data_IF_096219758889
#
_entry.id   IF_096219758889
#
_cell.length_a   1.000
_cell.length_b   1.000
_cell.length_c   1.000
_cell.angle_alpha   90.00
_cell.angle_beta   90.00
_cell.angle_gamma   90.00
#
_symmetry.space_group_name_H-M   'P 1'
#
loop_
_entity.id
_entity.type
_entity.pdbx_description
1 polymer ?
#
# COMPACT_ATOMS: atom_id res chain seq x y z
N UNK A 1 -22.61 35.08 -29.39
CA UNK A 1 -21.79 36.18 -29.10
C UNK A 1 -20.82 35.57 -27.83
N UNK A 2 -20.81 35.32 -27.16
CA UNK A 2 -19.50 35.11 -26.06
C UNK A 2 -18.96 33.98 -26.18
N UNK A 3 -19.08 32.92 -27.15
CA UNK A 3 -18.20 31.92 -27.80
C UNK A 3 -17.41 32.45 -28.42
N UNK A 4 -17.95 33.45 -29.33
CA UNK A 4 -16.78 34.34 -30.61
C UNK A 4 -15.93 34.87 -29.87
N UNK A 5 -16.26 35.36 -28.87
CA UNK A 5 -15.20 36.19 -27.82
C UNK A 5 -13.97 35.42 -27.22
N UNK A 6 -14.37 34.77 -26.55
CA UNK A 6 -13.25 34.15 -25.80
C UNK A 6 -12.99 32.96 -26.06
N UNK A 7 -13.52 31.62 -26.67
CA UNK A 7 -13.48 30.52 -26.96
C UNK A 7 -13.11 29.70 -28.33
N UNK A 8 -13.50 31.27 -29.54
CA UNK A 8 -13.79 30.98 -31.28
C UNK A 8 -14.95 30.43 -31.53
N UNK A 9 -15.33 30.34 -32.67
CA UNK A 9 -16.12 29.75 -33.16
C UNK A 9 -15.76 29.20 -34.24
N UNK A 10 -15.95 27.35 -34.20
CA UNK A 10 -15.26 26.54 -35.76
C UNK A 10 -16.10 26.53 -36.42
N UNK A 11 -15.33 27.28 -37.67
CA UNK A 11 -15.98 27.62 -39.01
C UNK A 11 -15.43 26.76 -40.35
N UNK A 12 -14.17 25.88 -40.01
CA UNK A 12 -14.32 24.54 -40.80
C UNK A 12 -12.80 24.30 -40.67
N UNK A 13 -12.66 23.03 -41.55
CA UNK A 13 -11.54 21.96 -41.08
C UNK A 13 -10.20 22.03 -42.15
N UNK A 14 -9.19 22.43 -41.70
CA UNK A 14 -8.28 22.73 -42.78
C UNK A 14 -7.27 21.31 -42.66
N UNK A 15 -7.48 20.63 -43.79
CA UNK A 15 -5.80 19.40 -44.04
C UNK A 15 -4.61 19.68 -43.40
N UNK A 16 -3.93 19.28 -42.41
CA UNK A 16 -2.90 19.63 -41.83
C UNK A 16 -1.77 19.70 -42.95
N UNK A 17 -0.94 20.87 -43.27
CA UNK A 17 0.32 20.78 -43.88
C UNK A 17 0.98 19.28 -43.71
N UNK A 18 1.74 18.92 -42.76
CA UNK A 18 2.59 17.70 -42.78
C UNK A 18 1.88 16.30 -42.39
N UNK A 19 0.91 16.34 -42.29
CA UNK A 19 -0.37 15.51 -42.34
C UNK A 19 -1.33 15.46 -42.83
N UNK A 20 -2.36 15.17 -44.74
CA UNK A 20 -3.10 15.35 -44.78
C UNK A 20 -4.72 14.37 -44.46
N UNK A 21 -4.50 13.29 -43.28
CA UNK A 21 -5.32 12.65 -42.54
C UNK A 21 -5.63 13.11 -41.26
N UNK A 22 -4.70 14.02 -40.81
CA UNK A 22 -5.06 15.32 -39.79
C UNK A 22 -6.04 16.21 -40.04
N UNK A 23 -6.90 16.70 -39.52
CA UNK A 23 -7.83 17.93 -39.53
C UNK A 23 -7.95 18.93 -38.81
N UNK A 24 -7.18 20.16 -38.87
CA UNK A 24 -7.61 20.90 -37.78
C UNK A 24 -8.14 21.98 -37.97
N UNK A 25 -9.34 22.17 -37.10
CA UNK A 25 -10.58 23.25 -36.81
C UNK A 25 -9.56 24.68 -36.55
N UNK A 26 -10.44 25.25 -37.76
CA UNK A 26 -10.20 26.75 -37.92
C UNK A 26 -11.21 27.65 -37.30
N UNK A 27 -10.44 28.10 -36.29
CA UNK A 27 -11.47 28.69 -35.15
C UNK A 27 -11.57 30.35 -35.58
N UNK A 28 -12.52 30.96 -35.52
CA UNK A 28 -13.07 32.76 -35.74
C UNK A 28 -13.26 33.05 -34.68
N UNK A 29 -12.53 33.71 -34.03
CA UNK A 29 -12.02 34.69 -32.74
C UNK A 29 -11.71 35.66 -33.06
N UNK A 30 -13.04 36.55 -32.23
CA UNK A 30 -12.49 37.83 -32.05
C UNK A 30 -11.26 39.06 -31.57
N UNK A 31 -10.56 39.46 -32.50
CA UNK A 31 -9.20 39.92 -31.75
C UNK A 31 -9.52 40.78 -30.55
N UNK A 32 -8.71 40.50 -29.73
CA UNK A 32 -9.17 40.88 -28.31
C UNK A 32 -7.74 40.90 -27.53
N UNK A 33 -7.30 41.65 -26.93
CA UNK A 33 -6.30 41.85 -25.84
C UNK A 33 -6.87 41.39 -24.41
N UNK A 34 -6.40 40.11 -23.55
CA UNK A 34 -6.77 39.56 -22.92
C UNK A 34 -7.19 40.33 -21.61
N UNK A 35 -7.09 42.26 -21.41
CA UNK A 35 -7.23 42.51 -20.18
C UNK A 35 -8.81 43.45 -20.57
N UNK A 36 -9.41 43.22 -21.93
CA UNK A 36 -10.45 44.21 -22.13
C UNK A 36 -11.85 43.19 -22.22
N UNK A 37 -11.75 41.88 -22.17
CA UNK A 37 -12.30 41.17 -22.56
C UNK A 37 -13.78 40.59 -21.79
N UNK A 38 -14.16 41.19 -20.72
CA UNK A 38 -15.03 41.26 -20.52
C UNK A 38 -15.96 42.62 -20.44
N UNK A 39 -15.81 44.04 -20.88
CA UNK A 39 -16.23 45.07 -20.94
C UNK A 39 -16.52 45.11 -22.32
N UNK A 40 -15.58 43.83 -23.61
CA UNK A 40 -15.86 43.88 -24.22
C UNK A 40 -17.41 43.02 -25.10
N UNK A 41 -17.71 42.07 -24.06
CA UNK A 41 -18.73 41.23 -23.96
C UNK A 41 -20.08 42.18 -24.04
N UNK A 42 -20.25 43.14 -23.01
CA UNK A 42 -21.03 43.98 -22.70
C UNK A 42 -21.17 44.83 -24.01
N UNK A 43 -20.83 45.51 -24.97
CA UNK A 43 -20.42 46.07 -25.83
C UNK A 43 -20.84 45.47 -27.41
N UNK A 44 -20.90 43.88 -26.86
CA UNK A 44 -20.99 43.25 -28.34
C UNK A 44 -22.67 43.44 -28.95
N UNK A 45 -22.47 43.83 -30.54
CA UNK A 45 -23.98 43.89 -31.05
C UNK A 45 -24.24 43.23 -31.26
N UNK A 46 -25.92 42.71 -31.30
CA UNK A 46 -26.51 41.58 -31.57
C UNK A 46 -27.49 42.18 -32.69
N UNK A 47 -27.47 41.28 -33.59
CA UNK A 47 -28.15 41.28 -34.93
C UNK A 47 -29.24 40.64 -35.11
N UNK A 48 -30.44 41.64 -35.36
CA UNK A 48 -31.45 41.18 -35.67
C UNK A 48 -31.67 40.31 -36.63
N UNK A 49 -32.58 39.22 -36.93
CA UNK A 49 -32.83 38.40 -37.80
C UNK A 49 -33.67 38.56 -38.70
N UNK A 50 -34.95 39.92 -38.51
CA UNK A 50 -35.74 40.52 -39.46
C UNK A 50 -35.29 41.83 -40.29
N UNK A 51 -33.59 41.77 -40.29
CA UNK A 51 -33.25 43.52 -40.85
C UNK A 51 -33.75 44.60 -39.51
N UNK A 52 -32.41 45.60 -39.25
CA UNK A 52 -32.66 46.30 -38.27
C UNK A 52 -31.36 46.81 -38.09
N UNK A 53 -30.89 48.26 -37.47
CA UNK A 53 -29.82 48.30 -36.73
C UNK A 53 -29.43 47.46 -35.53
N UNK A 54 -28.15 47.05 -35.41
CA UNK A 54 -27.65 46.04 -34.62
C UNK A 54 -27.96 47.01 -32.75
N UNK A 55 -27.85 46.37 -32.10
CA UNK A 55 -28.29 46.26 -30.51
C UNK A 55 -27.37 46.16 -29.75
N UNK A 56 -26.70 46.69 -28.51
CA UNK A 56 -25.67 46.77 -27.87
C UNK A 56 -26.27 45.69 -26.96
N UNK A 57 -25.34 44.93 -26.14
CA UNK A 57 -25.35 43.87 -25.56
C UNK A 57 -26.01 44.18 -24.19
N UNK A 58 -25.55 45.01 -23.92
CA UNK A 58 -25.94 46.00 -22.80
C UNK A 58 -27.63 46.25 -21.77
N UNK A 59 -27.83 46.82 -23.21
CA UNK A 59 -29.49 47.32 -23.26
C UNK A 59 -30.09 45.81 -23.23
N UNK A 60 -29.77 44.56 -23.96
CA UNK A 60 -30.17 43.47 -23.75
C UNK A 60 -30.46 42.13 -22.48
N UNK A 61 -29.11 42.52 -22.16
CA UNK A 61 -28.95 42.17 -20.78
C UNK A 61 -27.46 42.21 -19.87
N UNK A 62 -28.53 42.40 -18.61
CA UNK A 62 -26.91 42.47 -17.60
C UNK A 62 -25.81 41.59 -17.52
N UNK A 63 -24.68 41.91 -17.37
CA UNK A 63 -23.37 40.87 -17.36
C UNK A 63 -23.02 41.16 -16.31
N UNK A 64 -23.02 39.71 -15.79
CA UNK A 64 -22.32 39.92 -14.25
C UNK A 64 -21.59 38.55 -13.70
N UNK A 65 -20.73 39.17 -13.16
CA UNK A 65 -19.61 38.03 -12.94
C UNK A 65 -19.63 37.47 -11.50
N UNK A 66 -20.36 35.73 -11.50
CA UNK A 66 -20.22 35.25 -10.46
C UNK A 66 -18.92 34.13 -10.91
N UNK A 67 -18.64 33.83 -9.78
CA UNK A 67 -17.81 32.33 -8.86
C UNK A 67 -18.70 31.10 -9.42
N UNK A 68 -18.37 30.67 -9.87
CA UNK A 68 -18.71 28.97 -10.29
C UNK A 68 -18.14 28.25 -10.06
N UNK A 69 -18.10 26.87 -9.95
CA UNK A 69 -16.71 25.91 -9.99
C UNK A 69 -16.97 25.57 -11.53
N UNK A 70 -15.04 25.44 -11.47
CA UNK A 70 -14.81 25.44 -12.95
C UNK A 70 -14.92 23.81 -13.69
N UNK A 71 -15.01 22.82 -12.71
CA UNK A 71 -15.43 21.56 -12.71
C UNK A 71 -15.89 20.91 -11.26
N UNK A 72 -17.32 20.20 -11.63
CA UNK A 72 -17.52 19.21 -10.62
C UNK A 72 -17.25 17.95 -10.39
N UNK A 73 -16.19 17.57 -9.90
CA UNK A 73 -15.50 16.21 -9.50
C UNK A 73 -16.30 15.60 -8.81
N UNK A 74 -16.75 14.46 -9.05
CA UNK A 74 -17.63 13.46 -8.79
C UNK A 74 -17.11 12.03 -8.72
N UNK A 75 -17.26 11.24 -7.55
CA UNK A 75 -17.24 9.96 -7.21
C UNK A 75 -17.97 9.13 -6.68
N UNK A 76 -18.70 8.53 -6.82
CA UNK A 76 -19.89 7.30 -7.03
C UNK A 76 -20.99 7.89 -7.31
N UNK A 77 -20.97 8.90 -8.32
CA UNK A 77 -21.96 10.13 -8.46
C UNK A 77 -22.39 11.22 -7.27
N UNK A 78 -21.47 10.88 -6.11
CA UNK A 78 -21.53 12.06 -5.60
C UNK A 78 -20.65 13.41 -6.17
N UNK A 79 -20.86 14.44 -5.50
CA UNK A 79 -20.01 15.59 -5.97
C UNK A 79 -19.02 15.76 -4.75
N UNK A 80 -17.69 15.67 -5.12
CA UNK A 80 -16.28 15.36 -4.17
C UNK A 80 -15.25 16.69 -4.37
N UNK A 81 -14.73 16.75 -3.31
CA UNK A 81 -13.78 17.26 -2.86
C UNK A 81 -12.27 16.47 -2.94
N UNK A 82 -11.58 16.74 -4.21
CA UNK A 82 -9.31 16.05 -3.51
C UNK A 82 -9.12 16.48 -2.86
N UNK A 83 -8.83 16.13 -1.75
CA UNK A 83 -7.56 16.63 -0.51
C UNK A 83 -6.49 16.02 -1.06
N UNK A 84 -5.41 16.49 -1.35
CA UNK A 84 -4.14 15.89 -1.27
C UNK A 84 -2.91 16.04 -0.07
N UNK A 85 -2.50 15.54 0.41
CA UNK A 85 -1.00 15.93 1.42
C UNK A 85 0.06 15.00 1.12
N UNK A 86 1.14 15.86 0.83
CA UNK A 86 2.57 14.91 1.15
C UNK A 86 3.35 14.58 1.69
N UNK A 87 4.09 13.95 2.54
CA UNK A 87 4.16 13.49 3.87
C UNK A 87 5.74 13.20 3.87
N UNK A 88 6.76 14.25 3.80
CA UNK A 88 8.04 14.06 3.19
C UNK A 88 8.99 14.01 4.69
N UNK A 89 8.54 13.39 5.37
CA UNK A 89 9.27 12.55 6.54
C UNK A 89 8.17 11.77 7.46
N UNK A 90 7.75 10.56 7.05
CA UNK A 90 6.48 9.98 7.39
C UNK A 90 7.28 8.55 8.15
N UNK A 91 7.31 8.84 9.22
CA UNK A 91 7.26 7.69 10.35
C UNK A 91 6.53 6.63 11.22
N UNK A 92 5.69 6.17 10.19
CA UNK A 92 5.15 5.05 10.45
C UNK A 92 4.14 4.73 9.39
N UNK A 93 3.12 3.71 9.88
CA UNK A 93 1.69 3.73 8.87
C UNK A 93 1.07 4.96 8.15
N UNK A 94 1.42 5.19 6.92
CA UNK A 94 0.54 6.23 6.55
C UNK A 94 -0.66 5.86 6.31
N UNK A 95 -1.06 4.72 6.49
CA UNK A 95 -2.70 4.46 7.03
C UNK A 95 -3.04 4.86 7.68
N UNK A 96 -2.45 4.77 9.38
CA UNK A 96 -2.78 5.31 10.51
C UNK A 96 -2.80 6.68 10.84
N UNK A 97 -1.71 7.52 10.03
CA UNK A 97 -1.91 8.82 9.89
C UNK A 97 -3.35 9.26 9.24
N UNK A 98 -3.42 8.76 8.04
CA UNK A 98 -4.17 9.15 7.11
C UNK A 98 -5.60 8.96 8.28
N UNK A 99 -6.40 8.06 8.55
CA UNK A 99 -6.95 7.61 9.39
C UNK A 99 -7.25 8.57 10.65
N UNK A 100 -6.30 8.39 11.32
CA UNK A 100 -6.01 10.29 12.42
C UNK A 100 -6.45 11.66 11.60
N UNK A 101 -6.15 11.75 10.56
CA UNK A 101 -6.39 13.06 9.71
C UNK A 101 -7.85 12.95 9.41
N UNK A 102 -8.53 12.46 8.93
CA UNK A 102 -9.83 11.55 8.69
C UNK A 102 -10.78 12.10 9.91
N UNK A 103 -10.62 11.48 10.77
CA UNK A 103 -11.09 11.24 12.29
C UNK A 103 -11.26 12.73 12.58
N UNK A 104 -10.02 13.69 12.76
CA UNK A 104 -9.87 15.18 13.16
C UNK A 104 -10.60 16.02 12.12
N UNK A 105 -10.90 15.54 10.67
CA UNK A 105 -11.42 16.57 9.68
C UNK A 105 -13.28 16.15 10.53
N UNK A 106 -13.21 15.00 10.13
CA UNK A 106 -14.77 14.45 10.29
C UNK A 106 -15.39 15.47 11.96
N UNK A 107 -14.35 15.18 12.99
CA UNK A 107 -14.90 16.22 14.14
C UNK A 107 -15.09 17.51 14.15
N UNK A 108 -14.14 18.49 12.85
CA UNK A 108 -14.71 19.75 12.27
C UNK A 108 -15.70 20.10 11.97
N UNK A 109 -15.98 19.23 11.09
CA UNK A 109 -16.95 18.75 9.72
C UNK A 109 -17.82 18.18 9.68
N UNK A 110 -19.03 17.94 10.42
CA UNK A 110 -19.28 16.84 10.44
C UNK A 110 -21.12 16.52 9.26
N UNK A 111 -21.28 17.64 8.68
CA UNK A 111 -21.79 17.93 7.59
C UNK A 111 -20.99 17.14 6.52
N UNK A 112 -19.66 16.82 6.52
CA UNK A 112 -19.01 16.39 5.15
C UNK A 112 -18.62 14.88 5.30
N UNK A 113 -18.75 13.89 4.85
CA UNK A 113 -18.01 12.61 4.66
C UNK A 113 -16.73 12.63 4.10
N UNK A 114 -15.93 11.99 4.79
CA UNK A 114 -14.41 12.06 4.22
C UNK A 114 -13.90 10.51 3.94
N UNK A 115 -13.85 10.27 2.74
CA UNK A 115 -13.35 8.62 2.62
C UNK A 115 -12.11 9.01 1.83
N UNK A 116 -11.42 7.86 3.04
CA UNK A 116 -10.23 7.99 2.46
C UNK A 116 -9.93 6.90 0.17
N UNK A 117 -8.70 7.94 -0.53
CA UNK A 117 -8.93 7.48 -1.65
C UNK A 117 -7.86 7.16 -1.92
N UNK A 118 -7.44 6.06 -2.64
CA UNK A 118 -6.03 5.64 -3.38
C UNK A 118 -5.15 4.48 -2.64
N UNK A 119 -4.36 4.00 -2.69
CA UNK A 119 -3.62 3.56 -2.30
C UNK A 119 -3.53 2.67 -0.68
N UNK A 120 -3.54 3.51 0.39
CA UNK A 120 -4.27 3.46 1.55
C UNK A 120 -5.46 3.11 1.77
N UNK A 121 -6.45 3.36 0.69
CA UNK A 121 -7.85 2.34 1.05
C UNK A 121 -7.24 0.80 0.50
N UNK A 122 -6.69 0.90 -0.60
CA UNK A 122 -6.20 -0.56 -1.55
C UNK A 122 -5.44 -1.46 -0.22
N UNK A 123 -4.95 -0.74 0.25
CA UNK A 123 -3.36 -1.70 1.27
C UNK A 123 -4.96 -1.85 2.39
N UNK A 124 -5.96 -1.34 3.04
CA UNK A 124 -6.51 -1.69 4.14
C UNK A 124 -7.40 -3.05 3.62
N UNK A 125 -7.66 -3.02 2.79
CA UNK A 125 -9.06 -3.93 1.67
C UNK A 125 -7.72 -5.05 1.77
N UNK A 126 -7.09 -4.89 0.86
CA UNK A 126 -5.99 -5.94 0.50
C UNK A 126 -5.50 -6.63 1.86
N UNK A 127 -4.73 -5.66 3.09
CA UNK A 127 -4.70 -6.22 4.54
C UNK A 127 -6.17 -6.74 5.17
N UNK A 128 -7.07 -6.62 4.92
CA UNK A 128 -7.99 -7.01 5.33
C UNK A 128 -8.76 -8.71 4.58
N UNK A 129 -8.93 -9.03 2.76
CA UNK A 129 -8.41 -9.91 2.16
C UNK A 129 -7.99 -11.00 2.96
N UNK A 130 -6.26 -10.23 2.96
CA UNK A 130 -4.96 -11.24 3.73
C UNK A 130 -5.84 -11.69 4.97
N UNK A 131 -5.97 -10.89 5.70
CA UNK A 131 -6.78 -11.69 6.94
C UNK A 131 -7.89 -12.48 6.74
N UNK A 132 -8.88 -12.65 6.42
CA UNK A 132 -10.11 -12.94 6.13
C UNK A 132 -9.56 -14.25 5.26
N UNK A 133 -8.36 -14.67 4.72
CA UNK A 133 -7.50 -15.78 4.31
C UNK A 133 -6.66 -16.29 5.16
N UNK A 134 -6.54 -15.98 6.37
CA UNK A 134 -5.50 -16.29 6.50
C UNK A 134 -5.68 -17.39 8.12
N UNK A 135 -7.34 -17.14 8.74
CA UNK A 135 -7.61 -18.51 9.07
C UNK A 135 -7.99 -19.82 8.76
N UNK A 136 -8.43 -19.36 7.37
CA UNK A 136 -8.38 -21.33 6.47
C UNK A 136 -7.09 -21.63 6.13
N UNK A 137 -6.45 -20.58 5.55
CA UNK A 137 -4.92 -21.36 5.34
C UNK A 137 -4.15 -21.73 6.54
N UNK A 138 -3.97 -20.78 7.81
CA UNK A 138 -3.73 -21.39 8.84
C UNK A 138 -4.38 -22.65 9.50
N UNK A 139 -5.27 -22.96 9.26
CA UNK A 139 -5.62 -24.30 9.74
C UNK A 139 -5.14 -25.54 9.01
N UNK A 140 -5.37 -24.87 7.44
CA UNK A 140 -4.75 -26.40 6.40
C UNK A 140 -3.21 -26.09 6.73
N UNK A 141 -2.56 -25.53 6.69
CA UNK A 141 -0.91 -25.45 7.81
C UNK A 141 -1.19 -26.70 8.78
N UNK A 142 -1.95 -26.11 9.36
CA UNK A 142 -1.88 -26.63 11.00
C UNK A 142 -2.41 -28.20 10.84
N UNK A 143 -2.94 -28.92 9.95
CA UNK A 143 -3.74 -29.68 9.37
C UNK A 143 -1.80 -30.70 8.91
N UNK A 144 -1.69 -29.93 7.97
CA UNK A 144 -0.13 -30.37 7.04
C UNK A 144 0.53 -30.48 8.37
N UNK A 145 1.03 -29.94 9.10
CA UNK A 145 1.86 -30.23 9.89
C UNK A 145 1.78 -31.46 11.04
N UNK A 146 0.33 -31.22 11.25
CA UNK A 146 0.20 -32.77 12.41
C UNK A 146 0.33 -33.91 11.47
N UNK A 147 0.04 -33.49 10.59
CA UNK A 147 0.03 -34.68 8.74
C UNK A 147 1.59 -35.13 8.68
N UNK A 148 2.40 -34.15 8.49
CA UNK A 148 4.05 -34.34 8.67
C UNK A 148 4.56 -34.91 9.94
N UNK A 149 4.22 -34.27 11.03
CA UNK A 149 4.86 -34.76 12.70
C UNK A 149 4.15 -36.03 12.97
N UNK A 150 2.93 -36.63 12.49
CA UNK A 150 2.26 -37.23 13.05
C UNK A 150 1.86 -37.15 14.39
N UNK A 151 1.97 -35.98 15.21
CA UNK A 151 1.84 -36.12 16.95
C UNK A 151 1.46 -34.25 16.84
N UNK A 152 0.39 -33.85 17.58
CA UNK A 152 -0.25 -32.67 17.92
C UNK A 152 0.61 -32.24 18.85
N UNK A 153 1.35 -33.00 19.95
CA UNK A 153 2.11 -31.90 20.62
C UNK A 153 3.39 -31.37 20.21
N UNK A 154 3.97 -32.02 18.93
CA UNK A 154 5.32 -31.74 18.31
C UNK A 154 4.72 -30.61 17.59
N UNK A 155 3.49 -30.78 16.40
CA UNK A 155 3.32 -29.78 16.08
C UNK A 155 3.00 -28.18 16.90
N UNK A 156 2.95 -28.22 18.12
CA UNK A 156 2.63 -27.44 19.05
C UNK A 156 3.53 -26.71 19.67
N UNK A 157 4.97 -27.67 19.88
CA UNK A 157 6.18 -27.41 19.94
C UNK A 157 6.88 -26.36 19.42
N UNK A 158 6.46 -26.61 17.95
CA UNK A 158 7.11 -25.69 16.59
C UNK A 158 6.66 -24.48 16.54
N UNK A 159 4.93 -24.76 16.85
CA UNK A 159 4.38 -23.67 16.88
C UNK A 159 4.97 -22.17 17.54
N UNK A 160 4.88 -23.04 18.48
CA UNK A 160 5.32 -21.97 19.89
C UNK A 160 7.17 -21.58 19.71
N UNK A 161 7.11 -22.51 18.89
CA UNK A 161 9.05 -21.77 18.03
C UNK A 161 8.82 -20.17 16.82
N UNK A 162 7.84 -20.26 16.49
CA UNK A 162 7.34 -18.94 15.54
C UNK A 162 6.86 -18.04 15.98
N UNK A 163 6.79 -17.81 17.08
CA UNK A 163 5.78 -16.57 18.34
C UNK A 163 7.23 -15.55 18.76
N UNK A 164 8.38 -16.32 19.09
CA UNK A 164 9.95 -15.17 18.84
C UNK A 164 10.15 -14.53 17.53
N UNK A 165 10.04 -15.50 16.54
CA UNK A 165 10.36 -14.70 15.57
C UNK A 165 9.30 -14.10 15.32
N UNK A 166 8.48 -13.82 14.95
CA UNK A 166 7.27 -12.59 15.07
C UNK A 166 7.68 -11.52 15.86
N UNK A 167 8.18 -11.47 17.19
CA UNK A 167 8.03 -10.79 18.49
C UNK A 167 9.62 -9.90 17.83
N UNK A 168 10.33 -10.55 17.06
CA UNK A 168 12.38 -10.40 16.51
C UNK A 168 11.77 -9.60 15.34
N UNK A 169 10.84 -9.37 14.51
CA UNK A 169 10.19 -8.99 13.35
C UNK A 169 10.17 -7.70 13.20
N UNK A 170 8.75 -7.88 14.70
CA UNK A 170 8.82 -6.46 15.08
C UNK A 170 9.45 -5.70 16.06
N UNK A 171 10.26 -5.92 16.70
CA UNK A 171 11.24 -5.28 17.30
C UNK A 171 12.21 -4.79 16.24
N UNK A 172 12.37 -5.60 15.00
CA UNK A 172 13.38 -4.77 14.18
C UNK A 172 12.36 -3.72 13.43
N UNK A 173 11.37 -4.10 12.78
CA UNK A 173 10.73 -2.73 12.29
C UNK A 173 10.65 -1.66 13.25
N UNK A 174 10.09 -1.76 14.50
CA UNK A 174 9.96 -0.46 15.31
C UNK A 174 11.62 0.21 15.29
N UNK A 175 12.46 -0.55 15.67
CA UNK A 175 13.89 0.03 15.73
C UNK A 175 14.63 0.94 14.34
N UNK A 176 14.20 0.33 13.33
CA UNK A 176 14.52 0.77 11.57
C UNK A 176 13.56 1.93 11.44
N UNK A 177 12.22 2.24 12.21
CA UNK A 177 11.58 3.00 11.96
C UNK A 177 10.51 2.56 10.62
N UNK A 178 10.20 1.19 10.63
CA UNK A 178 9.60 0.90 8.73
C UNK A 178 8.49 0.64 9.72
N UNK A 179 7.32 1.01 8.34
CA UNK A 179 6.07 1.01 8.47
C UNK A 179 5.82 -0.70 8.31
N UNK A 180 4.78 -0.92 9.02
CA UNK A 180 3.38 -2.61 9.33
C UNK A 180 2.95 -2.39 7.71
N UNK A 181 3.48 -2.49 6.49
CA UNK A 181 2.93 -2.07 5.38
C UNK A 181 2.38 -4.13 4.97
N UNK A 182 2.37 -4.16 3.73
CA UNK A 182 1.99 -5.58 2.81
C UNK A 182 3.47 -6.37 2.83
N UNK A 183 4.47 -5.28 2.24
CA UNK A 183 5.68 -5.74 2.46
C UNK A 183 6.10 -6.20 3.64
N UNK A 184 6.45 -5.87 4.72
CA UNK A 184 6.78 -6.43 6.17
C UNK A 184 5.46 -7.55 6.40
N UNK A 185 4.44 -7.56 6.14
CA UNK A 185 3.44 -8.85 6.18
C UNK A 185 3.88 -9.79 5.47
N UNK A 186 4.00 -10.23 4.51
CA UNK A 186 5.02 -10.61 3.30
C UNK A 186 6.56 -11.37 4.05
N UNK A 187 6.72 -10.60 4.18
CA UNK A 187 8.25 -10.72 4.77
C UNK A 187 8.58 -11.98 5.91
N UNK A 188 7.23 -11.18 7.10
CA UNK A 188 6.73 -12.12 8.40
C UNK A 188 6.51 -13.54 7.83
N UNK A 189 5.13 -13.68 6.80
CA UNK A 189 4.85 -14.81 6.23
C UNK A 189 6.31 -15.83 5.79
N UNK A 190 7.16 -15.44 5.02
CA UNK A 190 7.71 -16.03 4.30
C UNK A 190 9.17 -16.32 5.61
N UNK A 191 9.21 -15.33 6.60
CA UNK A 191 10.54 -15.93 8.07
C UNK A 191 9.61 -17.47 8.80
N UNK A 192 8.08 -17.05 9.03
CA UNK A 192 7.68 -18.21 9.24
C UNK A 192 7.70 -19.70 8.84
N UNK A 193 7.39 -19.64 7.70
CA UNK A 193 8.00 -20.80 6.54
C UNK A 193 9.51 -20.92 6.94
N UNK A 194 10.63 -20.25 6.80
CA UNK A 194 12.16 -20.59 7.27
C UNK A 194 11.62 -21.54 8.64
N UNK A 195 11.36 -20.54 9.66
CA UNK A 195 11.74 -21.05 11.20
C UNK A 195 10.58 -21.88 11.11
N UNK A 196 9.65 -22.48 10.69
CA UNK A 196 8.86 -23.56 10.64
C UNK A 196 9.37 -25.19 9.95
N UNK A 197 10.25 -24.73 9.22
CA UNK A 197 11.03 -25.63 8.41
C UNK A 197 12.53 -25.89 9.64
N UNK A 198 13.00 -25.13 9.76
CA UNK A 198 13.90 -25.42 10.68
C UNK A 198 13.78 -26.30 12.01
N UNK A 199 12.59 -25.52 12.40
CA UNK A 199 11.85 -26.79 13.41
C UNK A 199 11.63 -27.98 13.71
N UNK A 200 11.23 -28.42 12.26
CA UNK A 200 10.30 -29.42 11.37
C UNK A 200 11.75 -30.28 11.39
N UNK A 201 12.70 -29.95 10.90
CA UNK A 201 14.05 -31.00 10.46
C UNK A 201 14.33 -31.08 11.74
N UNK A 202 14.45 -30.29 12.75
CA UNK A 202 15.52 -30.70 14.19
C UNK A 202 14.35 -31.68 14.72
N UNK A 203 12.48 -31.34 15.26
CA UNK A 203 12.33 -32.75 15.24
C UNK A 203 12.19 -33.82 15.28
N UNK A 204 11.91 -33.65 13.85
CA UNK A 204 12.31 -35.20 13.02
C UNK A 204 13.48 -35.53 13.88
N UNK A 205 14.72 -34.95 13.43
CA UNK A 205 15.99 -35.68 14.30
C UNK A 205 16.19 -36.18 15.62
N UNK A 206 15.02 -35.61 16.54
CA UNK A 206 15.02 -36.17 18.00
C UNK A 206 14.05 -37.16 18.15
N UNK A 207 13.12 -37.54 16.80
CA UNK A 207 12.17 -38.40 17.35
C UNK A 207 12.96 -39.63 16.52
N UNK A 208 14.16 -39.43 15.57
CA UNK A 208 14.40 -40.33 14.69
C UNK A 208 15.63 -41.72 15.66
N UNK A 209 16.26 -40.77 16.17
CA UNK A 209 16.77 -41.10 17.20
C UNK A 209 16.29 -41.29 18.78
N UNK A 210 15.26 -41.07 19.11
CA UNK A 210 14.14 -41.59 20.11
C UNK A 210 15.14 -40.59 21.80
N UNK A 211 15.26 -39.69 21.04
CA UNK A 211 16.19 -39.24 22.45
C UNK A 211 15.43 -38.46 23.37
N UNK A 212 15.79 -39.28 24.15
CA UNK A 212 15.03 -39.35 25.88
C UNK A 212 16.18 -38.96 26.82
N UNK A 213 17.08 -39.05 26.91
CA UNK A 213 18.18 -37.90 27.40
C UNK A 213 18.48 -36.92 27.37
N UNK A 214 18.68 -35.95 28.39
CA UNK A 214 19.25 -34.34 28.35
C UNK A 214 20.32 -34.42 27.48
N UNK A 215 21.02 -35.47 27.55
CA UNK A 215 22.44 -35.51 26.92
C UNK A 215 22.27 -36.07 25.35
N UNK A 216 21.51 -36.62 24.86
CA UNK A 216 21.14 -36.94 23.81
C UNK A 216 20.38 -35.78 23.07
N UNK A 217 19.38 -34.99 23.65
CA UNK A 217 19.24 -33.91 22.81
C UNK A 217 20.14 -32.66 22.22
N UNK A 218 20.73 -32.53 23.57
CA UNK A 218 21.81 -31.19 23.04
C UNK A 218 22.40 -31.69 21.97
N UNK A 219 23.12 -32.85 22.15
CA UNK A 219 24.24 -33.53 21.16
C UNK A 219 23.44 -33.13 19.60
N UNK A 220 22.55 -33.85 19.41
CA UNK A 220 21.76 -33.27 18.73
C UNK A 220 21.19 -32.23 18.22
N UNK A 221 20.76 -31.17 18.99
CA UNK A 221 20.50 -30.04 18.75
C UNK A 221 21.90 -29.36 18.72
N UNK A 222 23.32 -29.39 18.92
CA UNK A 222 24.44 -29.02 18.79
C UNK A 222 24.81 -29.29 17.14
N UNK A 223 24.38 -30.96 16.95
CA UNK A 223 24.78 -30.89 15.14
C UNK A 223 23.92 -30.21 14.62
N UNK A 224 22.98 -29.72 14.98
CA UNK A 224 22.25 -29.20 13.85
C UNK A 224 22.32 -27.52 14.03
N UNK A 225 23.21 -26.58 14.94
CA UNK A 225 23.47 -25.48 14.56
C UNK A 225 24.21 -24.86 13.74
N UNK A 226 25.04 -25.98 13.56
CA UNK A 226 25.45 -25.21 11.91
C UNK A 226 24.90 -25.08 10.62
N UNK A 227 23.91 -26.14 10.51
CA UNK A 227 23.39 -26.60 9.66
C UNK A 227 22.28 -24.75 9.51
N UNK A 228 21.98 -24.48 10.82
CA UNK A 228 20.58 -23.60 10.73
C UNK A 228 21.43 -22.25 10.82
N UNK A 229 22.34 -22.22 10.86
CA UNK A 229 23.07 -21.17 11.17
C UNK A 229 23.15 -20.78 10.11
N UNK A 230 24.10 -21.54 9.07
CA UNK A 230 24.82 -21.34 7.65
C UNK A 230 23.45 -21.15 6.78
N UNK A 231 21.70 -21.31 6.84
CA UNK A 231 20.72 -21.04 6.27
C UNK A 231 20.09 -19.89 6.70
N UNK A 232 20.35 -19.61 7.88
CA UNK A 232 20.16 -17.73 8.45
C UNK A 232 21.29 -16.92 8.06
N UNK A 233 22.37 -17.18 8.08
CA UNK A 233 23.26 -16.39 7.24
C UNK A 233 23.61 -16.11 6.32
N UNK A 234 23.23 -16.85 5.46
CA UNK A 234 22.81 -17.26 3.60
C UNK A 234 21.61 -16.35 3.16
N UNK A 235 20.33 -16.63 4.31
CA UNK A 235 19.18 -15.43 3.89
C UNK A 235 19.23 -14.39 4.39
N UNK A 236 20.25 -13.83 5.79
CA UNK A 236 20.80 -12.45 6.04
C UNK A 236 21.38 -11.79 4.87
N UNK A 237 22.62 -12.66 4.23
CA UNK A 237 23.55 -11.69 3.51
C UNK A 237 23.25 -11.86 2.08
N UNK A 238 21.97 -12.44 1.88
CA UNK A 238 21.31 -12.52 0.37
C UNK A 238 20.22 -11.44 0.36
N UNK A 239 19.78 -10.71 1.62
CA UNK A 239 19.03 -9.61 1.75
C UNK A 239 19.58 -8.40 2.21
N UNK A 240 20.65 -8.38 2.54
CA UNK A 240 21.64 -7.58 2.98
C UNK A 240 21.80 -6.09 1.72
N UNK A 241 21.95 -6.55 0.47
CA UNK A 241 22.11 -5.99 -0.54
C UNK A 241 20.50 -5.18 -0.15
N UNK A 242 19.21 -6.17 -0.60
CA UNK A 242 18.00 -5.20 -0.54
C UNK A 242 17.65 -4.26 0.42
N UNK A 243 17.87 -4.35 1.78
CA UNK A 243 18.34 -3.49 2.76
C UNK A 243 18.84 -2.19 2.43
N UNK A 244 20.24 -2.54 1.77
CA UNK A 244 20.89 -1.51 1.43
C UNK A 244 20.46 -0.83 0.21
N UNK A 245 19.85 -1.20 -0.61
CA UNK A 245 19.36 -0.46 -2.15
C UNK A 245 18.42 0.67 -1.64
N UNK A 246 17.58 1.16 -0.87
CA UNK A 246 17.30 1.97 0.07
C UNK A 246 15.52 2.26 -0.84
N UNK A 247 15.58 1.28 -1.41
CA UNK A 247 13.99 0.84 -1.85
C UNK A 247 12.81 0.68 -1.00
N UNK A 248 11.89 1.93 -0.42
CA UNK A 248 11.38 1.82 0.04
C UNK A 248 9.56 0.75 0.20
N UNK A 249 9.93 0.17 -1.35
CA UNK A 249 9.16 -1.15 -0.89
C UNK A 249 9.51 -2.34 -0.35
N UNK A 250 10.60 -2.18 -0.46
CA UNK A 250 11.63 -3.51 -0.16
C UNK A 250 12.15 -3.63 0.70
N UNK A 251 12.50 -3.10 1.63
CA UNK A 251 13.23 -1.87 2.85
C UNK A 251 12.67 -2.75 4.08
N UNK A 252 11.08 -2.39 4.04
CA UNK A 252 10.20 -3.60 5.39
C UNK A 252 10.38 -4.86 5.43
N UNK A 253 10.19 -5.32 3.78
CA UNK A 253 10.61 -7.03 3.95
C UNK A 253 11.44 -7.05 4.15
N UNK A 254 12.87 -6.44 3.57
CA UNK A 254 14.09 -7.35 4.07
C UNK A 254 14.28 -7.04 5.73
N UNK A 255 14.07 -6.18 6.27
CA UNK A 255 14.02 -5.42 7.69
C UNK A 255 13.35 -6.44 8.60
N UNK A 256 11.80 -7.47 8.42
CA UNK A 256 11.22 -7.87 8.92
C UNK A 256 12.06 -9.39 9.19
N UNK A 257 12.36 -9.80 7.67
CA UNK A 257 12.70 -11.16 7.84
C UNK A 257 14.49 -10.77 8.57
N UNK A 258 15.02 -10.41 8.41
CA UNK A 258 16.46 -10.61 8.84
C UNK A 258 16.53 -10.28 10.40
N UNK A 259 15.65 -9.14 10.87
CA UNK A 259 15.54 -8.79 12.41
C UNK A 259 14.33 -10.24 13.13
N UNK A 260 13.78 -11.37 12.70
CA UNK A 260 12.77 -11.90 12.80
C UNK A 260 13.66 -13.07 12.49
N UNK A 261 14.52 -13.60 12.27
CA UNK A 261 15.80 -14.72 12.02
C UNK A 261 16.77 -14.49 12.50
N UNK A 262 17.28 -13.74 13.10
CA UNK A 262 17.97 -13.66 14.25
C UNK A 262 17.70 -14.06 15.12
N UNK A 263 16.84 -12.81 15.62
CA UNK A 263 15.96 -13.82 16.96
C UNK A 263 15.11 -15.38 16.84
N UNK A 264 14.35 -15.53 15.51
CA UNK A 264 14.28 -17.13 15.97
C UNK A 264 15.00 -18.04 15.66
N UNK A 265 16.49 -17.79 14.73
CA UNK A 265 17.35 -18.79 15.30
C UNK A 265 18.23 -19.39 16.67
N UNK A 266 18.13 -18.29 17.35
CA UNK A 266 18.80 -18.06 18.74
C UNK A 266 17.49 -18.80 19.69
N UNK A 267 16.43 -18.37 19.50
CA UNK A 267 15.57 -19.06 20.01
C UNK A 267 14.74 -20.61 19.79
N UNK A 268 15.09 -20.88 18.54
CA UNK A 268 14.84 -22.25 17.99
C UNK A 268 16.05 -23.10 18.96
N UNK A 269 17.35 -22.64 18.72
CA UNK A 269 18.09 -23.43 19.37
C UNK A 269 17.81 -23.66 20.71
N UNK A 270 17.07 -23.27 21.77
CA UNK A 270 16.58 -22.91 23.21
C UNK A 270 15.46 -23.59 23.49
N UNK A 271 14.66 -22.81 22.63
CA UNK A 271 13.37 -23.23 22.87
C UNK A 271 12.76 -24.31 22.45
N UNK A 272 13.47 -25.26 21.18
CA UNK A 272 12.58 -26.56 21.24
C UNK A 272 13.52 -27.98 21.44
N UNK A 273 14.69 -27.66 22.02
CA UNK A 273 15.32 -28.65 22.98
C UNK A 273 14.87 -28.64 24.62
N UNK A 274 14.46 -27.27 24.85
CA UNK A 274 13.48 -27.11 26.28
C UNK A 274 12.45 -27.70 25.96
N UNK A 275 11.53 -27.07 24.78
CA UNK A 275 10.14 -28.01 24.94
C UNK A 275 9.95 -29.37 24.95
N UNK A 276 11.05 -29.87 24.22
CA UNK A 276 11.31 -31.32 23.66
C UNK A 276 11.25 -31.95 25.01
N UNK A 277 12.55 -32.12 25.87
CA UNK A 277 12.89 -32.17 27.18
C UNK A 277 11.35 -32.35 28.43
N UNK A 278 10.50 -31.35 28.26
CA UNK A 278 9.65 -30.77 28.59
C UNK A 278 8.48 -32.12 28.49
N UNK A 279 8.76 -32.76 27.58
CA UNK A 279 7.91 -33.57 26.92
C UNK A 279 8.08 -35.29 27.73
N UNK A 280 9.55 -35.53 27.44
CA UNK A 280 9.92 -36.51 28.10
C UNK A 280 10.33 -36.67 29.48
N UNK A 281 10.27 -35.57 29.95
CA UNK A 281 9.85 -35.71 31.80
C UNK A 281 8.43 -36.05 31.90
#
# INVERSE_FOLDING_TARGET
ATLAVTGGIPVGLIPDEHDPSNRLPVLLKVATDETDAEDRIAEAYVHRQSGGNPVPLEDLAKVVRKSQPVAISRWNGRPVAYLTADVTDLRGDPVALEQKLARSLAEKFPEIEFEPIGDSAQSKETKQKIFRHLIPVSIGILLLLIWQTGSVRTTFSILLTVAPAFLGAAVALRITGQPFGVMALLGTVALAGIVVNNAIVLADRLRAENATSDSEILEIAGERLRPIFLSASCAILGLLPLLLSGNPLWKPFATAMIGGLVIATVSTLLTLPALWKLRSA
#
